data_IF_165350233846
#
_entry.id   IF_165350233846
#
_cell.length_a   1.000
_cell.length_b   1.000
_cell.length_c   1.000
_cell.angle_alpha   90.00
_cell.angle_beta   90.00
_cell.angle_gamma   90.00
#
_symmetry.space_group_name_H-M   'P 1'
#
loop_
_entity.id
_entity.type
_entity.pdbx_description
1 polymer ?
#
# COMPACT_ATOMS: atom_id res chain seq x y z
N UNK A 1 20.61 -10.58 0.93
CA UNK A 1 19.57 -9.57 2.13
C UNK A 1 20.24 -7.98 2.52
N UNK A 2 19.72 -6.83 1.72
CA UNK A 2 20.31 -5.54 1.81
C UNK A 2 19.16 -4.63 3.02
N UNK A 3 20.29 -4.95 3.97
CA UNK A 3 19.28 -4.59 5.42
C UNK A 3 18.43 -2.85 5.66
N UNK A 4 17.01 -3.45 5.00
CA UNK A 4 16.34 -1.93 5.16
C UNK A 4 16.10 -2.16 6.43
N UNK A 5 15.35 -1.14 7.25
CA UNK A 5 14.47 -1.30 7.96
C UNK A 5 13.14 -0.60 7.37
N UNK A 6 12.05 -2.16 7.56
CA UNK A 6 10.97 -1.04 7.03
C UNK A 6 9.66 -1.39 8.12
N UNK A 7 9.22 -0.39 8.18
CA UNK A 7 7.54 -0.71 8.74
C UNK A 7 6.31 -1.04 7.73
N UNK A 8 5.16 -1.85 8.10
CA UNK A 8 4.14 -1.63 7.26
C UNK A 8 3.21 -1.19 8.00
N UNK A 9 2.44 -0.17 7.61
CA UNK A 9 1.02 0.75 8.20
C UNK A 9 -0.20 0.37 7.34
N UNK A 10 -0.95 -0.69 8.03
CA UNK A 10 -2.43 -0.96 7.18
C UNK A 10 -3.41 0.06 7.29
N UNK A 11 -3.69 0.64 5.95
CA UNK A 11 -4.77 1.61 6.09
C UNK A 11 -6.29 0.67 6.02
N UNK A 12 -6.67 1.06 7.07
CA UNK A 12 -8.59 0.12 7.62
C UNK A 12 -9.45 1.46 6.61
N UNK A 13 -10.21 0.87 6.59
CA UNK A 13 -11.66 2.00 6.35
C UNK A 13 -12.16 2.32 7.27
N UNK A 14 -12.25 3.93 7.55
CA UNK A 14 -13.00 4.83 8.85
C UNK A 14 -11.68 4.43 10.04
N UNK A 15 -10.38 4.61 9.93
CA UNK A 15 -9.58 4.64 10.78
C UNK A 15 -8.43 5.32 10.63
N UNK A 16 -8.26 6.50 10.97
CA UNK A 16 -6.51 7.14 10.83
C UNK A 16 -5.48 6.25 11.16
N UNK A 17 -4.60 6.94 9.61
CA UNK A 17 -3.55 6.41 10.01
C UNK A 17 -2.54 6.83 11.49
N UNK A 18 -1.42 6.50 11.82
CA UNK A 18 -0.74 6.84 13.31
C UNK A 18 -0.52 8.68 13.00
N UNK A 19 -0.63 9.37 13.51
CA UNK A 19 0.07 10.48 13.39
C UNK A 19 1.63 10.43 12.59
N UNK A 20 1.73 10.01 13.41
CA UNK A 20 3.62 9.43 13.12
C UNK A 20 4.18 9.30 11.73
N UNK A 21 3.00 8.51 11.03
CA UNK A 21 3.43 8.70 9.57
C UNK A 21 3.57 9.55 8.86
N UNK A 22 2.69 10.53 8.71
CA UNK A 22 2.55 12.08 8.66
C UNK A 22 3.81 12.81 8.57
N UNK A 23 4.62 12.78 9.55
CA UNK A 23 5.43 13.59 10.47
C UNK A 23 6.87 12.55 9.25
N UNK A 24 7.01 11.39 8.86
CA UNK A 24 8.29 10.88 7.97
C UNK A 24 8.91 11.60 6.54
N UNK A 25 9.98 11.89 6.98
CA UNK A 25 10.46 12.40 5.13
C UNK A 25 9.46 11.86 4.12
N UNK A 26 8.73 12.48 3.21
CA UNK A 26 7.86 11.57 2.26
C UNK A 26 8.53 11.07 1.20
N UNK A 27 9.58 11.31 1.02
CA UNK A 27 10.82 10.57 0.64
C UNK A 27 10.99 8.63 0.59
N UNK A 28 10.74 8.60 1.90
CA UNK A 28 10.78 7.47 2.59
C UNK A 28 9.24 6.69 2.98
N UNK A 29 8.48 7.13 2.26
CA UNK A 29 6.78 6.73 2.16
C UNK A 29 6.63 6.18 1.25
N UNK A 30 5.90 4.80 0.89
CA UNK A 30 5.46 4.28 -0.32
C UNK A 30 3.82 3.98 -0.23
N UNK A 31 2.86 4.68 -0.72
CA UNK A 31 2.38 4.24 -0.20
C UNK A 31 1.59 3.26 -1.19
N UNK A 32 1.27 2.16 -1.15
CA UNK A 32 0.68 0.70 -2.02
C UNK A 32 -0.47 1.09 -2.25
N UNK A 33 -1.27 0.48 -3.55
CA UNK A 33 -2.93 0.64 -4.03
C UNK A 33 -2.76 -0.58 -5.14
N UNK A 34 -4.14 -1.44 -5.24
CA UNK A 34 -4.46 -2.35 -5.99
C UNK A 34 -5.50 -2.22 -6.46
N UNK A 35 -6.00 -3.05 -7.54
CA UNK A 35 -7.50 -3.05 -7.79
C UNK A 35 -8.07 -3.37 -7.02
N UNK A 36 -9.76 -2.91 -6.65
CA UNK A 36 -10.35 -3.22 -6.52
C UNK A 36 -10.78 -5.02 -6.70
N UNK A 37 -10.87 -5.39 -8.11
CA UNK A 37 -11.40 -6.56 -8.14
C UNK A 37 -10.58 -7.17 -7.88
N UNK A 38 -9.07 -7.30 -8.52
CA UNK A 38 -7.84 -8.37 -8.03
C UNK A 38 -8.24 -8.64 -6.75
N UNK A 39 -7.98 -7.54 -5.72
CA UNK A 39 -8.06 -7.54 -3.99
C UNK A 39 -9.22 -8.20 -3.58
N UNK A 40 -10.72 -7.63 -3.94
CA UNK A 40 -11.93 -8.43 -3.82
C UNK A 40 -11.41 -10.37 -4.13
N UNK A 41 -10.99 -10.53 -5.24
CA UNK A 41 -10.97 -12.18 -5.77
C UNK A 41 -9.81 -12.68 -5.03
N UNK A 42 -8.66 -11.98 -4.84
CA UNK A 42 -8.02 -12.19 -3.42
C UNK A 42 -8.82 -12.72 -2.34
N UNK A 43 -8.99 -11.56 -1.81
CA UNK A 43 -9.80 -11.64 -0.65
C UNK A 43 -10.92 -12.79 -0.08
N UNK A 44 -11.86 -13.28 -1.32
CA UNK A 44 -12.51 -14.23 -1.45
C UNK A 44 -11.95 -15.44 -1.43
N UNK A 45 -11.03 -16.13 -1.75
CA UNK A 45 -9.98 -17.01 -1.87
C UNK A 45 -9.69 -17.41 -0.80
N UNK A 46 -9.38 -16.28 0.37
CA UNK A 46 -8.78 -16.51 1.44
C UNK A 46 -9.97 -16.60 2.52
N UNK A 47 -11.24 -15.94 2.39
CA UNK A 47 -12.77 -16.54 2.81
C UNK A 47 -12.94 -17.92 2.77
N UNK A 48 -12.69 -18.22 1.45
CA UNK A 48 -13.29 -19.69 1.13
C UNK A 48 -12.42 -20.92 1.89
N UNK A 49 -11.13 -20.52 2.10
CA UNK A 49 -10.52 -21.36 2.98
C UNK A 49 -10.84 -21.09 4.70
N UNK A 50 -11.35 -19.87 4.89
CA UNK A 50 -11.33 -19.75 6.37
C UNK A 50 -12.64 -20.29 6.95
N UNK A 51 -13.28 -21.12 5.66
CA UNK A 51 -15.41 -21.64 5.94
C UNK A 51 -15.91 -20.33 5.78
N UNK A 52 -16.03 -18.97 5.38
CA UNK A 52 -16.62 -18.17 5.44
C UNK A 52 -16.45 -16.72 6.27
N UNK A 53 -15.44 -16.95 6.92
CA UNK A 53 -15.26 -16.01 7.71
C UNK A 53 -14.84 -14.53 7.07
N UNK A 54 -15.53 -13.58 7.36
CA UNK A 54 -15.77 -12.23 7.28
C UNK A 54 -16.00 -12.03 5.57
N UNK A 55 -17.26 -12.93 4.73
CA UNK A 55 -17.36 -12.21 3.77
C UNK A 55 -17.88 -10.91 3.26
N UNK A 56 -18.34 -9.94 3.98
CA UNK A 56 -18.34 -8.38 4.13
C UNK A 56 -17.13 -7.95 3.37
N UNK A 57 -16.24 -8.07 4.36
CA UNK A 57 -14.47 -8.03 4.28
C UNK A 57 -13.99 -8.10 2.76
N UNK A 58 -14.55 -9.07 2.00
CA UNK A 58 -14.06 -9.54 0.68
C UNK A 58 -14.94 -9.12 -0.62
N UNK A 59 -16.24 -8.48 -0.11
CA UNK A 59 -17.08 -8.20 -1.07
C UNK A 59 -16.68 -6.56 -1.76
N UNK A 60 -17.30 -6.81 -3.31
CA UNK A 60 -16.18 -6.04 -3.90
C UNK A 60 -16.63 -4.14 -3.60
N UNK A 61 -17.93 -4.20 -2.98
CA UNK A 61 -17.77 -2.70 -2.34
C UNK A 61 -16.92 -2.21 -1.25
N UNK A 62 -16.93 -3.18 -0.62
CA UNK A 62 -16.09 -2.86 0.95
C UNK A 62 -14.98 -2.76 0.50
N UNK A 63 -14.00 -3.08 -0.35
CA UNK A 63 -13.43 -3.00 -0.87
C UNK A 63 -13.13 -1.83 -1.96
N UNK A 64 -14.08 -1.60 -2.66
CA UNK A 64 -13.92 -0.03 -2.96
C UNK A 64 -13.65 1.08 -2.35
N UNK A 65 -14.70 1.02 -1.38
CA UNK A 65 -14.80 2.05 -0.14
C UNK A 65 -13.64 1.88 0.35
N UNK A 66 -12.24 0.84 0.84
CA UNK A 66 -11.37 1.02 1.44
C UNK A 66 -10.40 1.65 0.54
N UNK A 67 -10.03 0.97 -0.62
CA UNK A 67 -9.09 2.04 -1.83
C UNK A 67 -9.71 3.48 -2.34
N UNK A 68 -11.31 3.97 -1.48
CA UNK A 68 -11.33 5.16 -2.00
C UNK A 68 -10.70 6.22 -0.46
N UNK A 69 -10.72 5.21 0.70
CA UNK A 69 -10.34 5.92 1.79
C UNK A 69 -8.78 5.76 1.83
N UNK A 70 -8.37 4.81 1.27
CA UNK A 70 -6.54 4.64 1.02
C UNK A 70 -6.21 6.25 0.34
N UNK A 71 -6.91 6.28 -0.72
CA UNK A 71 -6.61 6.95 -2.21
C UNK A 71 -7.13 8.86 -1.59
N UNK A 72 -7.68 9.06 -0.54
CA UNK A 72 -8.27 10.00 0.06
C UNK A 72 -6.95 10.52 1.13
N UNK A 73 -6.37 9.51 1.65
CA UNK A 73 -5.25 9.70 2.65
C UNK A 73 -3.90 9.95 1.48
N UNK A 74 -4.42 9.45 0.60
CA UNK A 74 -2.33 9.41 -0.39
C UNK A 74 -2.77 10.95 -1.16
N UNK A 75 -3.94 11.09 -1.22
CA UNK A 75 -4.48 13.10 -2.05
C UNK A 75 -3.78 13.79 -0.90
N UNK A 76 -4.15 13.61 -0.18
CA UNK A 76 -3.38 15.20 1.11
C UNK A 76 -1.80 14.79 1.07
N UNK A 77 -1.05 13.59 0.84
CA UNK A 77 0.35 13.81 0.67
C UNK A 77 0.90 13.44 -0.83
N UNK A 78 0.56 14.70 -1.43
CA UNK A 78 1.11 14.13 -3.41
C UNK A 78 2.73 13.43 -3.11
N UNK A 79 3.47 14.62 -2.34
CA UNK A 79 4.69 13.64 -2.58
C UNK A 79 5.25 12.34 -2.10
N UNK A 80 3.79 11.74 -1.56
CA UNK A 80 3.55 10.25 -1.49
C UNK A 80 4.66 9.56 -2.55
N UNK A 81 5.10 8.44 -3.00
CA UNK A 81 4.76 7.81 -3.90
C UNK A 81 4.32 6.55 -4.11
N UNK A 82 2.96 6.30 -5.08
CA UNK A 82 2.43 6.08 -5.00
C UNK A 82 2.69 4.45 -6.44
N UNK A 83 2.31 3.13 -5.14
CA UNK A 83 3.14 2.47 -6.11
C UNK A 83 1.93 1.15 -6.20
N UNK A 84 1.46 1.13 -7.71
CA UNK A 84 0.46 0.27 -8.19
C UNK A 84 0.90 -1.17 -8.17
N UNK A 85 0.16 -2.37 -7.37
CA UNK A 85 0.85 -3.61 -6.82
C UNK A 85 0.21 -4.63 -7.55
N UNK A 86 -0.94 -4.34 -8.47
CA UNK A 86 -1.48 -5.42 -9.06
C UNK A 86 -0.61 -6.11 -9.81
N UNK A 87 -0.93 -7.15 -9.91
CA UNK A 87 -0.34 -8.09 -11.00
C UNK A 87 1.72 -8.31 -10.61
N UNK A 88 2.13 -7.21 -10.29
CA UNK A 88 3.64 -6.81 -9.54
C UNK A 88 4.23 -8.58 -9.06
N UNK A 89 5.00 -8.65 -8.82
CA UNK A 89 5.85 -9.97 -8.16
C UNK A 89 6.55 -8.92 -6.35
N UNK A 90 7.03 -9.43 -5.40
CA UNK A 90 7.40 -8.91 -4.48
C UNK A 90 8.51 -8.45 -5.00
N UNK A 91 9.50 -9.32 -5.89
CA UNK A 91 10.69 -8.85 -6.55
C UNK A 91 10.34 -7.60 -6.85
N UNK A 92 9.46 -7.64 -8.10
CA UNK A 92 9.13 -6.16 -9.13
C UNK A 92 8.99 -5.42 -7.88
N UNK A 93 7.97 -5.34 -7.00
CA UNK A 93 7.95 -3.71 -6.22
C UNK A 93 8.78 -3.56 -5.16
N UNK A 94 9.95 -4.45 -4.83
CA UNK A 94 11.12 -4.04 -3.98
C UNK A 94 11.81 -3.58 -4.99
N UNK A 95 12.18 -3.96 -6.46
CA UNK A 95 12.98 -3.39 -7.39
C UNK A 95 12.59 -1.53 -7.50
N UNK A 96 11.05 -1.44 -7.70
CA UNK A 96 10.93 -0.19 -8.17
C UNK A 96 10.94 0.60 -6.62
N UNK A 97 10.69 0.16 -5.67
CA UNK A 97 11.29 0.43 -3.97
C UNK A 97 12.36 1.14 -4.36
N UNK A 98 13.29 0.04 -4.27
CA UNK A 98 14.55 0.51 -4.40
C UNK A 98 15.51 1.41 -5.56
N UNK A 99 14.76 1.37 -6.31
CA UNK A 99 15.08 2.67 -7.25
C UNK A 99 15.01 3.86 -6.97
N UNK A 100 13.98 3.91 -6.57
CA UNK A 100 13.16 5.04 -6.22
C UNK A 100 14.36 6.00 -4.97
N UNK A 101 14.12 5.15 -3.79
CA UNK A 101 15.55 5.55 -2.56
C UNK A 101 16.49 5.80 -3.74
N UNK A 102 17.49 4.99 -4.02
CA UNK A 102 18.98 5.24 -4.60
C UNK A 102 18.98 6.52 -5.25
N UNK A 103 17.74 6.70 -6.25
CA UNK A 103 17.92 7.70 -7.39
C UNK A 103 17.75 9.59 -6.61
N UNK A 104 16.87 9.13 -5.36
CA UNK A 104 16.85 10.28 -4.78
C UNK A 104 18.35 10.19 -3.50
N UNK A 105 18.88 9.40 -3.02
CA UNK A 105 19.90 9.52 -2.51
C UNK A 105 21.22 10.18 -3.27
N UNK A 106 21.61 9.92 -4.31
CA UNK A 106 21.86 10.36 -5.91
C UNK A 106 21.94 12.19 -5.56
N UNK A 107 20.52 12.87 -5.94
CA UNK A 107 20.30 13.85 -5.92
C UNK A 107 20.42 14.81 -4.79
N UNK A 108 20.33 14.23 -3.30
CA UNK A 108 20.73 14.72 -2.22
C UNK A 108 22.50 15.00 -1.97
N UNK A 109 23.07 13.89 -2.70
CA UNK A 109 24.57 14.00 -3.25
C UNK A 109 25.77 14.90 -3.54
N UNK A 110 24.72 15.47 -5.03
CA UNK A 110 25.06 16.48 -5.59
C UNK A 110 24.71 18.03 -5.93
#
# INVERSE_FOLDING_TARGET
>A
YKGWFVANVPIILGIEPPPELFQFPPQRVFALTNSAFELSRLRQTRVEFLNGYAEDYASLEYVKNELAWAHNIYRKQPQWHVIHVSRKSIEEISVEILSYVRHNQNNLSS
#
